data_IF_101502223659
#
_entry.id   IF_101502223659
#
_cell.length_a   1.000
_cell.length_b   1.000
_cell.length_c   1.000
_cell.angle_alpha   90.00
_cell.angle_beta   90.00
_cell.angle_gamma   90.00
#
_symmetry.space_group_name_H-M   'P 1'
#
loop_
_entity.id
_entity.type
_entity.pdbx_description
1 polymer ?
#
# COMPACT_ATOMS: atom_id res chain seq x y z
N UNK A 1 -55.27 -59.17 -23.33
CA UNK A 1 -54.95 -59.03 -21.59
C UNK A 1 -53.71 -59.00 -21.23
N UNK A 2 -53.03 -57.89 -20.43
CA UNK A 2 -51.88 -57.64 -20.21
C UNK A 2 -51.44 -58.51 -18.68
N UNK A 3 -50.82 -59.19 -18.80
CA UNK A 3 -50.29 -60.02 -17.61
C UNK A 3 -49.38 -58.63 -16.45
N UNK A 4 -49.83 -58.78 -15.34
CA UNK A 4 -49.33 -57.98 -14.31
C UNK A 4 -47.75 -57.67 -14.12
N UNK A 5 -47.02 -57.25 -14.10
CA UNK A 5 -45.60 -56.18 -13.79
C UNK A 5 -44.78 -56.77 -13.16
N UNK A 6 -45.67 -57.50 -11.91
CA UNK A 6 -45.03 -57.83 -10.48
C UNK A 6 -44.35 -59.63 -11.10
N UNK A 7 -44.50 -60.30 -12.37
CA UNK A 7 -44.40 -61.58 -13.12
C UNK A 7 -42.44 -61.43 -13.30
N UNK A 8 -41.93 -60.23 -13.70
CA UNK A 8 -40.69 -59.82 -14.61
C UNK A 8 -40.24 -59.72 -13.45
N UNK A 9 -39.71 -60.02 -12.36
CA UNK A 9 -38.69 -60.21 -11.52
C UNK A 9 -37.79 -61.33 -11.09
N UNK A 10 -38.28 -62.38 -11.96
CA UNK A 10 -38.28 -63.56 -11.83
C UNK A 10 -36.83 -64.05 -12.90
N UNK A 11 -36.78 -63.56 -13.88
CA UNK A 11 -36.50 -64.02 -14.99
C UNK A 11 -34.97 -63.54 -15.37
N UNK A 12 -33.88 -63.09 -14.59
CA UNK A 12 -32.33 -62.53 -14.44
C UNK A 12 -31.57 -62.82 -13.65
N UNK A 13 -31.82 -64.01 -12.41
CA UNK A 13 -31.23 -64.57 -12.25
C UNK A 13 -30.25 -64.02 -10.92
N UNK A 14 -30.66 -62.01 -10.69
CA UNK A 14 -29.44 -61.61 -9.79
C UNK A 14 -30.54 -62.21 -8.68
N UNK A 15 -30.02 -62.83 -7.86
CA UNK A 15 -29.65 -63.21 -6.34
C UNK A 15 -30.06 -61.78 -5.79
N UNK A 16 -31.15 -61.11 -5.05
CA UNK A 16 -30.18 -60.12 -4.20
C UNK A 16 -28.86 -60.43 -3.47
N UNK A 17 -27.63 -59.61 -4.17
CA UNK A 17 -26.89 -60.07 -3.29
C UNK A 17 -26.93 -59.90 -1.57
N UNK A 18 -27.03 -61.05 -1.41
CA UNK A 18 -27.44 -61.19 0.59
C UNK A 18 -26.27 -60.06 0.94
N UNK A 19 -26.73 -59.00 1.54
CA UNK A 19 -26.53 -58.18 2.18
C UNK A 19 -26.82 -59.04 3.55
N UNK A 20 -25.75 -60.03 4.34
CA UNK A 20 -25.76 -60.44 4.95
C UNK A 20 -26.28 -59.34 6.46
N UNK A 21 -27.07 -59.29 6.94
CA UNK A 21 -27.58 -59.07 7.87
C UNK A 21 -26.31 -59.13 8.74
N UNK A 22 -26.03 -58.47 10.00
CA UNK A 22 -24.74 -58.33 10.83
C UNK A 22 -25.42 -58.03 11.95
N UNK A 23 -25.12 -58.78 13.06
CA UNK A 23 -25.44 -57.97 14.17
C UNK A 23 -24.04 -58.05 15.25
N UNK A 24 -23.80 -56.85 15.50
CA UNK A 24 -23.26 -55.85 16.36
C UNK A 24 -23.51 -55.38 18.18
N UNK A 25 -22.55 -55.72 18.52
CA UNK A 25 -23.28 -54.95 20.06
C UNK A 25 -22.70 -53.96 20.25
N UNK A 26 -24.13 -53.42 21.42
CA UNK A 26 -23.77 -51.83 22.08
C UNK A 26 -23.60 -52.14 23.00
N UNK A 27 -22.65 -51.81 23.96
CA UNK A 27 -22.34 -51.45 25.39
C UNK A 27 -22.97 -50.15 25.70
N UNK A 28 -23.48 -50.12 26.74
CA UNK A 28 -23.95 -48.69 27.29
C UNK A 28 -22.86 -47.97 28.38
N UNK A 29 -22.06 -47.89 28.55
CA UNK A 29 -21.07 -47.20 29.48
C UNK A 29 -21.24 -46.71 30.47
N UNK A 30 -23.03 -46.31 30.93
CA UNK A 30 -23.01 -46.10 32.38
C UNK A 30 -23.58 -46.91 33.17
N UNK A 31 -24.39 -48.16 32.39
CA UNK A 31 -25.06 -49.46 33.14
C UNK A 31 -24.05 -50.49 33.10
N UNK A 32 -23.33 -50.70 32.06
CA UNK A 32 -22.30 -52.35 32.00
C UNK A 32 -23.39 -53.06 30.70
N UNK A 33 -24.40 -52.48 30.56
CA UNK A 33 -25.74 -53.28 29.78
C UNK A 33 -24.90 -53.43 28.42
N UNK A 34 -24.89 -54.75 27.74
CA UNK A 34 -24.71 -55.07 26.50
C UNK A 34 -25.77 -55.55 25.41
N UNK A 35 -26.47 -55.06 24.64
CA UNK A 35 -27.46 -55.20 23.72
C UNK A 35 -27.14 -55.54 22.00
N UNK A 36 -27.43 -56.45 21.47
CA UNK A 36 -27.12 -56.50 19.85
C UNK A 36 -27.86 -56.15 19.11
N UNK A 37 -27.78 -55.94 18.29
CA UNK A 37 -28.04 -54.67 17.03
C UNK A 37 -28.19 -56.16 15.81
N UNK A 38 -29.45 -55.62 15.28
CA UNK A 38 -29.12 -56.28 13.76
C UNK A 38 -29.04 -55.15 12.46
N UNK A 39 -27.75 -54.96 11.62
CA UNK A 39 -27.27 -53.65 10.74
C UNK A 39 -27.17 -54.23 9.70
N UNK A 40 -26.89 -53.76 8.84
CA UNK A 40 -26.48 -53.98 7.14
C UNK A 40 -25.10 -52.98 7.01
N UNK A 41 -23.86 -53.58 6.60
CA UNK A 41 -22.85 -52.80 6.59
C UNK A 41 -22.92 -51.38 5.54
N UNK A 42 -24.00 -51.30 4.77
CA UNK A 42 -24.28 -50.10 4.11
C UNK A 42 -25.62 -49.58 4.75
N UNK A 43 -25.63 -49.70 5.80
CA UNK A 43 -26.33 -48.85 7.29
C UNK A 43 -25.58 -47.47 6.99
N UNK A 44 -26.47 -46.37 7.63
CA UNK A 44 -25.54 -45.24 8.29
C UNK A 44 -25.71 -45.57 10.00
N UNK A 45 -24.17 -44.92 10.51
CA UNK A 45 -24.50 -44.65 11.86
C UNK A 45 -25.98 -43.95 12.47
N UNK A 46 -26.20 -42.96 11.82
CA UNK A 46 -27.52 -42.64 12.51
C UNK A 46 -28.88 -43.47 12.55
N UNK A 47 -29.07 -44.50 11.60
CA UNK A 47 -29.52 -45.72 11.84
C UNK A 47 -29.98 -46.54 12.98
N UNK A 48 -28.72 -47.02 12.75
CA UNK A 48 -27.86 -47.34 14.13
C UNK A 48 -28.12 -46.72 15.15
N UNK A 49 -27.90 -45.37 15.58
CA UNK A 49 -28.30 -44.81 17.05
C UNK A 49 -29.86 -44.62 17.08
N UNK A 50 -30.71 -44.63 15.97
CA UNK A 50 -32.21 -44.16 16.08
C UNK A 50 -32.37 -45.70 16.64
N UNK A 51 -31.76 -47.03 16.67
CA UNK A 51 -32.12 -48.22 16.88
C UNK A 51 -31.86 -47.99 18.35
N UNK A 52 -30.74 -47.68 18.73
CA UNK A 52 -30.25 -47.64 20.17
C UNK A 52 -31.16 -46.79 20.56
N UNK A 53 -31.23 -45.52 20.49
CA UNK A 53 -32.02 -44.13 20.86
C UNK A 53 -33.25 -45.00 21.47
N UNK A 54 -34.00 -45.85 20.88
CA UNK A 54 -35.41 -46.76 20.97
C UNK A 54 -35.38 -47.52 21.90
N UNK A 55 -34.23 -48.20 22.28
CA UNK A 55 -34.02 -49.26 22.96
C UNK A 55 -33.79 -48.98 24.30
N UNK A 56 -33.35 -47.58 24.65
CA UNK A 56 -32.89 -46.96 25.63
C UNK A 56 -33.71 -45.93 25.75
N UNK A 57 -34.51 -45.23 25.19
CA UNK A 57 -35.62 -44.23 25.50
C UNK A 57 -34.64 -43.20 25.54
N UNK A 58 -33.57 -42.84 24.77
CA UNK A 58 -32.77 -41.67 24.74
C UNK A 58 -33.53 -41.00 23.22
N UNK A 59 -33.19 -39.42 23.08
CA UNK A 59 -33.29 -38.92 22.38
C UNK A 59 -31.95 -39.31 21.17
N UNK A 60 -32.43 -39.22 19.72
CA UNK A 60 -31.24 -39.23 18.49
C UNK A 60 -29.96 -38.80 19.01
N UNK A 61 -30.02 -37.07 19.24
CA UNK A 61 -29.25 -36.58 19.36
C UNK A 61 -28.56 -36.30 20.94
N UNK A 62 -28.82 -37.28 21.55
CA UNK A 62 -28.29 -37.08 22.82
C UNK A 62 -27.43 -38.73 22.87
N UNK A 63 -27.41 -39.35 21.49
CA UNK A 63 -27.01 -41.10 21.69
C UNK A 63 -25.89 -40.92 20.93
N UNK A 64 -24.86 -41.05 21.76
CA UNK A 64 -23.13 -41.63 21.35
C UNK A 64 -23.08 -42.53 20.89
N UNK A 65 -22.37 -42.98 19.91
CA UNK A 65 -21.80 -44.51 19.66
C UNK A 65 -20.58 -44.22 19.09
N UNK A 66 -19.50 -44.99 19.85
CA UNK A 66 -18.17 -45.00 20.13
C UNK A 66 -17.28 -46.55 19.56
N UNK A 67 -16.43 -46.16 19.07
CA UNK A 67 -15.27 -47.26 18.74
C UNK A 67 -13.98 -46.74 19.19
N UNK A 68 -12.77 -47.61 20.07
CA UNK A 68 -11.99 -47.39 20.42
C UNK A 68 -11.47 -45.80 20.89
N UNK A 69 -12.31 -45.30 21.20
CA UNK A 69 -12.88 -43.57 21.60
C UNK A 69 -13.02 -42.86 20.33
N UNK A 70 -13.13 -43.47 19.16
CA UNK A 70 -14.06 -42.41 18.54
C UNK A 70 -14.90 -42.55 18.09
N UNK A 71 -15.70 -41.18 18.30
CA UNK A 71 -17.46 -41.41 18.09
C UNK A 71 -17.52 -41.11 16.88
N UNK A 72 -18.53 -42.02 16.11
CA UNK A 72 -19.07 -42.12 14.83
C UNK A 72 -19.51 -40.73 14.71
N UNK A 73 -19.82 -40.74 13.22
CA UNK A 73 -20.21 -39.40 12.53
C UNK A 73 -21.61 -39.70 11.76
N UNK A 74 -22.69 -39.30 11.63
CA UNK A 74 -23.75 -39.36 11.14
C UNK A 74 -23.78 -39.80 9.98
N UNK A 75 -23.17 -39.01 9.01
CA UNK A 75 -22.82 -38.52 7.64
C UNK A 75 -22.18 -40.24 7.07
N UNK A 76 -21.25 -40.97 8.07
CA UNK A 76 -20.84 -42.49 7.89
C UNK A 76 -21.16 -43.37 7.57
N UNK A 77 -21.09 -44.62 6.85
CA UNK A 77 -21.83 -45.70 7.07
C UNK A 77 -21.24 -46.72 7.91
N UNK A 78 -21.83 -48.06 8.33
CA UNK A 78 -21.04 -48.69 9.19
C UNK A 78 -20.14 -49.48 8.92
N UNK A 79 -19.87 -50.23 7.55
CA UNK A 79 -18.88 -50.38 6.59
C UNK A 79 -17.39 -49.43 6.26
N UNK A 80 -18.05 -48.04 6.34
CA UNK A 80 -16.30 -47.34 6.50
C UNK A 80 -15.85 -47.28 7.82
N UNK A 81 -16.45 -47.33 8.53
CA UNK A 81 -15.93 -47.03 10.12
C UNK A 81 -15.14 -49.28 10.28
N UNK A 82 -15.00 -49.75 9.38
CA UNK A 82 -15.03 -51.56 9.21
C UNK A 82 -15.62 -52.34 10.51
N UNK A 83 -16.56 -51.82 11.05
CA UNK A 83 -16.96 -52.28 12.15
C UNK A 83 -18.00 -54.00 11.41
N UNK A 84 -16.60 -54.53 12.46
CA UNK A 84 -17.14 -56.36 11.95
C UNK A 84 -18.43 -57.32 12.80
N UNK A 85 -18.71 -58.14 12.17
CA UNK A 85 -19.58 -58.69 12.88
C UNK A 85 -19.41 -59.03 14.18
N UNK A 86 -20.40 -59.12 15.22
CA UNK A 86 -20.33 -59.55 16.61
C UNK A 86 -19.17 -58.55 17.31
N UNK A 87 -18.47 -57.31 16.65
CA UNK A 87 -18.09 -56.28 17.47
C UNK A 87 -18.51 -55.58 18.86
N UNK A 88 -18.09 -54.98 19.63
CA UNK A 88 -18.86 -54.65 20.91
C UNK A 88 -18.13 -52.47 20.68
N UNK A 89 -19.51 -51.68 20.45
CA UNK A 89 -19.35 -50.65 20.08
C UNK A 89 -19.54 -49.93 21.95
N UNK A 90 -19.42 -49.14 21.46
CA UNK A 90 -19.50 -48.38 23.19
C UNK A 90 -20.65 -46.67 22.96
N UNK A 91 -21.78 -47.26 23.85
CA UNK A 91 -23.03 -46.15 23.74
C UNK A 91 -22.71 -45.20 25.14
N UNK A 92 -22.55 -44.09 24.82
CA UNK A 92 -22.80 -42.94 25.68
C UNK A 92 -23.91 -41.93 25.71
N UNK A 93 -24.71 -41.05 26.52
CA UNK A 93 -25.75 -40.45 26.66
C UNK A 93 -24.65 -38.84 27.14
N UNK A 94 -24.65 -38.09 25.54
CA UNK A 94 -24.57 -37.34 25.74
C UNK A 94 -25.12 -36.08 26.82
N UNK A 95 -25.22 -35.49 27.60
CA UNK A 95 -26.30 -34.83 28.64
C UNK A 95 -26.08 -34.17 27.56
N UNK A 96 -27.54 -33.90 27.16
CA UNK A 96 -28.12 -32.14 26.52
C UNK A 96 -27.07 -30.71 27.13
N UNK A 97 -26.60 -29.97 26.72
CA UNK A 97 -26.55 -29.15 27.39
C UNK A 97 -27.33 -28.80 28.09
N UNK A 98 -27.60 -28.51 28.78
CA UNK A 98 -28.39 -28.07 29.97
C UNK A 98 -29.08 -26.84 29.38
N UNK A 99 -30.29 -26.62 29.03
CA UNK A 99 -30.82 -25.55 28.60
C UNK A 99 -30.38 -24.19 27.86
N UNK A 100 -30.21 -23.74 27.09
CA UNK A 100 -29.39 -23.00 26.69
C UNK A 100 -29.66 -21.41 27.38
N UNK A 101 -28.15 -20.89 27.74
CA UNK A 101 -27.96 -20.17 28.82
C UNK A 101 -28.89 -19.45 29.12
N UNK A 102 -29.52 -18.65 29.95
CA UNK A 102 -30.97 -17.49 30.19
C UNK A 102 -29.57 -16.28 29.37
N UNK A 103 -30.14 -15.85 28.10
CA UNK A 103 -29.69 -14.63 27.57
C UNK A 103 -29.39 -14.02 28.89
N UNK A 104 -28.10 -12.80 29.63
CA UNK A 104 -27.91 -11.90 30.22
C UNK A 104 -29.00 -11.25 30.74
N UNK A 105 -29.01 -10.98 31.67
CA UNK A 105 -29.94 -9.70 31.52
C UNK A 105 -29.47 -8.33 30.51
N UNK A 106 -30.36 -7.24 29.96
CA UNK A 106 -30.04 -6.52 29.04
C UNK A 106 -29.00 -5.78 30.15
N UNK A 107 -27.86 -5.34 29.69
CA UNK A 107 -27.09 -4.07 30.17
C UNK A 107 -28.41 -2.92 30.42
N UNK A 108 -28.14 -1.76 31.48
CA UNK A 108 -28.39 -0.63 31.81
C UNK A 108 -28.69 -0.13 30.60
N UNK A 109 -29.34 1.39 30.47
CA UNK A 109 -29.01 2.06 29.12
C UNK A 109 -28.17 2.57 29.83
N UNK A 110 -26.88 2.94 28.69
CA UNK A 110 -26.11 4.08 28.54
C UNK A 110 -26.36 5.42 29.14
N UNK A 111 -25.93 6.04 30.55
CA UNK A 111 -26.41 7.14 30.45
C UNK A 111 -26.14 8.05 29.77
N UNK A 112 -26.66 9.59 28.98
CA UNK A 112 -26.20 10.06 28.29
C UNK A 112 -25.28 10.66 28.00
N UNK A 113 -24.24 10.96 27.15
CA UNK A 113 -22.90 11.54 27.04
C UNK A 113 -22.62 12.69 27.56
N UNK A 114 -21.88 13.43 28.45
CA UNK A 114 -21.97 14.39 29.16
C UNK A 114 -21.53 15.90 27.98
N UNK A 115 -22.17 16.42 28.25
CA UNK A 115 -21.64 17.51 27.50
C UNK A 115 -20.13 17.86 27.51
N UNK A 116 -19.41 18.30 26.13
CA UNK A 116 -18.56 18.65 25.93
C UNK A 116 -18.08 19.67 25.95
N UNK A 117 -16.70 20.09 26.72
CA UNK A 117 -16.41 21.52 27.21
C UNK A 117 -16.42 22.07 25.58
N UNK A 118 -16.20 23.51 25.87
CA UNK A 118 -15.85 24.46 25.03
C UNK A 118 -14.62 24.35 24.44
N UNK A 119 -14.45 24.48 23.46
CA UNK A 119 -12.95 24.57 22.67
C UNK A 119 -11.80 25.87 23.69
N UNK A 120 -10.58 25.31 23.71
CA UNK A 120 -9.64 26.34 24.52
C UNK A 120 -10.15 27.32 23.37
N UNK A 121 -9.70 28.31 24.19
CA UNK A 121 -9.74 29.60 23.19
C UNK A 121 -8.57 30.04 22.57
N UNK A 122 -8.11 30.23 20.78
CA UNK A 122 -7.45 30.42 19.91
C UNK A 122 -6.41 31.39 21.04
N UNK A 123 -4.74 30.83 20.42
CA UNK A 123 -3.31 31.55 21.40
C UNK A 123 -3.62 32.97 20.71
N UNK A 124 -3.03 33.67 21.34
CA UNK A 124 -2.74 35.61 21.22
C UNK A 124 -2.18 35.59 19.55
N UNK A 125 -2.43 36.29 18.96
CA UNK A 125 -1.86 36.94 17.34
C UNK A 125 -0.16 36.94 17.81
N UNK A 126 0.66 36.57 17.16
CA UNK A 126 2.32 37.16 17.60
C UNK A 126 2.14 38.52 17.07
N UNK A 127 3.07 39.40 18.13
CA UNK A 127 3.44 41.01 17.74
C UNK A 127 3.62 41.12 15.99
N UNK A 128 3.74 42.64 15.64
CA UNK A 128 3.77 42.77 14.20
C UNK A 128 5.31 42.76 14.24
N UNK A 129 6.23 42.48 12.82
CA UNK A 129 7.50 42.57 12.88
C UNK A 129 8.23 43.68 13.24
N UNK A 130 8.92 43.85 13.75
CA UNK A 130 9.69 45.28 13.48
C UNK A 130 9.95 46.00 12.09
N UNK A 131 10.22 47.34 12.62
CA UNK A 131 10.12 47.62 10.93
C UNK A 131 11.37 47.33 10.24
N UNK A 132 11.66 47.61 8.95
CA UNK A 132 13.02 47.72 8.25
C UNK A 132 13.99 48.51 9.12
N UNK A 133 15.36 48.36 9.16
CA UNK A 133 16.47 49.30 9.17
C UNK A 133 16.35 50.41 8.17
N UNK A 134 16.97 51.57 8.79
CA UNK A 134 16.80 52.76 7.88
C UNK A 134 18.17 52.87 6.92
N UNK A 135 18.03 52.44 5.30
CA UNK A 135 19.00 52.95 4.32
C UNK A 135 20.30 53.51 4.84
N UNK A 136 21.50 52.56 4.56
CA UNK A 136 22.84 53.59 4.95
C UNK A 136 22.89 54.86 4.56
N UNK A 137 23.69 55.65 4.70
CA UNK A 137 23.64 57.39 4.29
C UNK A 137 24.87 57.04 3.18
N UNK A 138 24.51 57.81 1.53
CA UNK A 138 25.33 57.34 0.46
C UNK A 138 27.02 57.78 0.95
N UNK A 139 27.54 56.64 0.46
CA UNK A 139 29.05 56.54 0.69
C UNK A 139 29.87 57.97 0.29
N UNK A 140 29.80 58.95 1.08
CA UNK A 140 31.12 59.94 0.65
C UNK A 140 32.09 59.72 -0.27
N UNK A 141 32.59 58.47 -0.64
CA UNK A 141 33.80 58.37 -2.00
C UNK A 141 33.41 58.32 -3.47
N UNK A 142 32.09 59.02 -3.72
CA UNK A 142 32.26 59.37 -5.20
C UNK A 142 33.16 60.85 -5.47
N UNK A 143 32.91 61.85 -4.58
CA UNK A 143 33.63 63.29 -4.75
C UNK A 143 35.24 62.62 -4.40
N UNK A 144 36.15 62.21 -3.66
CA UNK A 144 37.06 62.40 -3.61
C UNK A 144 37.68 61.22 -5.17
N UNK A 145 37.50 60.49 -5.77
CA UNK A 145 37.38 59.38 -6.57
C UNK A 145 37.39 60.26 -8.13
N UNK A 146 36.27 61.26 -7.95
CA UNK A 146 36.17 62.16 -9.10
C UNK A 146 37.13 63.22 -9.32
N UNK A 147 37.46 63.82 -8.21
CA UNK A 147 38.82 65.07 -8.12
C UNK A 147 40.02 64.28 -8.40
N UNK A 148 40.18 62.33 -7.82
CA UNK A 148 41.32 62.36 -8.04
C UNK A 148 41.89 62.34 -9.44
N UNK A 149 40.74 61.48 -9.87
CA UNK A 149 40.46 61.45 -11.98
C UNK A 149 40.86 62.88 -12.43
N UNK A 150 40.18 63.37 -12.35
CA UNK A 150 40.39 64.99 -13.00
C UNK A 150 41.73 65.60 -12.37
N UNK A 151 42.41 65.79 -11.45
CA UNK A 151 43.90 65.96 -10.83
C UNK A 151 45.02 64.95 -11.54
N UNK A 152 44.61 63.89 -11.74
CA UNK A 152 45.72 62.46 -12.66
C UNK A 152 45.21 62.94 -14.64
N UNK A 153 44.15 63.44 -14.99
CA UNK A 153 44.10 64.17 -16.43
C UNK A 153 44.89 64.98 -16.56
N UNK A 154 44.57 66.36 -16.00
CA UNK A 154 45.23 67.44 -16.09
C UNK A 154 46.50 66.95 -15.83
N UNK A 155 47.19 66.84 -15.14
CA UNK A 155 48.59 65.93 -14.93
C UNK A 155 49.27 65.47 -16.47
N UNK A 156 48.33 64.56 -16.61
CA UNK A 156 49.06 63.95 -17.86
C UNK A 156 49.06 64.71 -18.92
N UNK A 157 47.84 65.81 -19.10
CA UNK A 157 48.17 66.79 -20.35
C UNK A 157 49.11 67.28 -20.20
N UNK A 158 49.22 68.03 -18.88
CA UNK A 158 50.66 68.77 -18.76
C UNK A 158 52.41 67.95 -19.22
N UNK A 159 51.97 66.08 -18.58
CA UNK A 159 53.28 65.95 -19.18
C UNK A 159 53.28 65.87 -21.08
N UNK A 160 51.91 65.31 -21.33
CA UNK A 160 52.27 65.35 -22.83
C UNK A 160 52.92 66.54 -23.49
N UNK A 161 51.96 67.68 -22.92
CA UNK A 161 52.59 68.92 -23.74
C UNK A 161 53.71 69.44 -23.05
N UNK A 162 54.55 69.11 -22.46
CA UNK A 162 55.85 69.44 -21.80
C UNK A 162 56.97 68.60 -22.73
N UNK A 163 56.60 67.20 -22.46
CA UNK A 163 56.96 66.34 -23.69
C UNK A 163 57.08 66.63 -25.29
N UNK A 164 56.21 66.88 -25.66
CA UNK A 164 56.29 67.51 -27.09
C UNK A 164 56.27 68.65 -27.42
N UNK A 165 56.73 69.49 -26.16
CA UNK A 165 57.64 70.28 -26.28
C UNK A 165 59.68 70.08 -26.40
N UNK A 166 59.57 69.42 -25.80
CA UNK A 166 60.82 68.57 -25.45
C UNK A 166 61.19 68.02 -26.72
N UNK A 167 60.57 66.89 -27.41
CA UNK A 167 60.64 66.05 -28.81
C UNK A 167 60.91 67.47 -30.18
N UNK A 168 59.77 68.38 -29.95
CA UNK A 168 59.99 69.42 -30.85
C UNK A 168 61.04 70.48 -30.95
N UNK A 169 61.95 70.38 -29.66
CA UNK A 169 63.09 71.08 -29.29
C UNK A 169 64.06 70.16 -29.96
N UNK A 170 63.94 69.06 -29.68
CA UNK A 170 65.16 68.03 -30.42
C UNK A 170 65.48 67.03 -31.47
N UNK A 171 64.32 68.02 -32.33
CA UNK A 171 64.47 67.21 -33.66
C UNK A 171 63.50 68.31 -34.57
N UNK A 172 64.83 69.44 -34.91
CA UNK A 172 63.71 70.27 -35.94
C UNK A 172 64.44 69.85 -37.69
N UNK A 173 64.78 68.81 -37.98
CA UNK A 173 65.18 68.36 -39.42
C UNK A 173 64.56 67.41 -40.16
N UNK A 174 63.21 67.78 -40.41
CA UNK A 174 62.70 67.20 -41.78
C UNK A 174 61.12 67.68 -41.92
N UNK A 175 60.79 68.21 -42.32
CA UNK A 175 61.37 68.41 -44.31
C UNK A 175 59.51 68.30 -44.29
N UNK A 176 59.64 69.60 -44.95
CA UNK A 176 58.38 70.47 -45.78
C UNK A 176 58.32 70.03 -47.19
N UNK A 177 56.73 69.24 -47.88
CA UNK A 177 56.67 68.62 -49.00
C UNK A 177 55.82 67.32 -48.85
N UNK A 178 54.59 67.43 -49.61
CA UNK A 178 53.92 68.24 -51.16
C UNK A 178 52.79 67.61 -51.01
N UNK A 179 52.01 68.36 -51.99
CA UNK A 179 50.61 68.14 -52.73
C UNK A 179 49.49 67.33 -52.40
N UNK A 180 48.58 67.31 -52.01
CA UNK A 180 47.52 68.50 -52.84
C UNK A 180 46.84 67.76 -54.14
N UNK A 181 45.74 67.12 -53.96
CA UNK A 181 44.78 67.01 -55.29
C UNK A 181 43.80 66.36 -54.99
N UNK A 182 42.41 66.65 -54.62
CA UNK A 182 41.50 67.25 -55.27
C UNK A 182 40.27 65.78 -56.16
N UNK A 183 38.69 66.76 -56.48
CA UNK A 183 37.87 66.03 -56.89
C UNK A 183 36.59 65.29 -55.57
N UNK A 184 35.58 66.01 -55.25
CA UNK A 184 34.27 65.93 -55.95
C UNK A 184 33.94 64.83 -56.04
N UNK A 185 32.59 64.75 -55.66
CA UNK A 185 31.70 65.73 -55.84
C UNK A 185 30.23 64.50 -55.30
N UNK A 186 29.35 65.64 -55.02
CA UNK A 186 27.68 65.32 -55.12
C UNK A 186 27.15 64.46 -54.48
N UNK A 187 25.84 64.58 -53.50
CA UNK A 187 24.76 64.17 -54.01
C UNK A 187 23.98 63.36 -52.71
N UNK A 188 23.02 63.89 -52.11
CA UNK A 188 21.77 63.75 -51.69
C UNK A 188 20.88 62.71 -52.21
N UNK A 189 20.28 61.54 -51.47
CA UNK A 189 19.17 61.24 -51.10
C UNK A 189 18.83 59.91 -50.47
N UNK A 190 18.17 59.81 -49.53
CA UNK A 190 17.39 58.66 -49.19
C UNK A 190 17.49 57.40 -49.72
N UNK A 191 17.60 56.51 -49.01
CA UNK A 191 16.78 55.43 -48.20
C UNK A 191 17.23 53.84 -47.08
N UNK A 192 16.42 53.69 -46.44
CA UNK A 192 16.80 52.60 -45.37
C UNK A 192 17.12 51.15 -46.20
N UNK A 193 17.24 50.39 -45.09
CA UNK A 193 16.64 48.90 -44.75
C UNK A 193 16.94 48.89 -43.29
N UNK A 194 16.11 49.13 -42.52
CA UNK A 194 15.39 47.37 -41.69
C UNK A 194 15.86 46.31 -42.04
N UNK A 195 15.88 45.95 -40.35
CA UNK A 195 15.76 44.77 -39.94
C UNK A 195 16.42 43.37 -40.07
N UNK A 196 17.15 42.49 -39.55
CA UNK A 196 16.73 41.67 -38.31
C UNK A 196 17.95 40.87 -38.06
N UNK A 197 18.06 40.97 -37.31
CA UNK A 197 18.91 39.65 -36.52
C UNK A 197 18.61 40.04 -34.72
N UNK A 198 17.90 39.79 -34.02
CA UNK A 198 17.57 40.07 -32.63
C UNK A 198 17.92 38.12 -32.58
N UNK A 199 18.45 37.54 -31.37
CA UNK A 199 18.74 38.51 -30.25
C UNK A 199 19.50 37.01 -29.05
N UNK A 200 19.20 37.46 -27.94
CA UNK A 200 19.32 37.00 -26.47
C UNK A 200 20.30 35.07 -26.26
N UNK A 201 20.63 34.42 -25.04
CA UNK A 201 20.71 35.32 -23.70
C UNK A 201 21.86 34.88 -22.99
N UNK A 202 22.18 35.89 -21.63
CA UNK A 202 22.88 35.73 -20.74
C UNK A 202 22.42 34.07 -19.92
N UNK A 203 24.04 33.34 -19.84
CA UNK A 203 24.12 32.50 -18.68
C UNK A 203 23.90 32.79 -17.36
N UNK A 204 23.35 32.61 -16.64
CA UNK A 204 23.53 32.09 -15.35
C UNK A 204 24.12 31.09 -14.34
N UNK A 205 24.71 30.82 -13.57
CA UNK A 205 24.78 29.49 -12.58
C UNK A 205 23.83 29.77 -11.28
N UNK A 206 22.89 28.96 -11.48
CA UNK A 206 22.29 28.57 -10.33
C UNK A 206 22.26 27.18 -9.78
N UNK A 207 23.07 27.87 -8.54
CA UNK A 207 23.21 26.28 -7.37
C UNK A 207 21.84 26.54 -6.63
N UNK A 208 20.89 25.67 -7.10
CA UNK A 208 19.66 25.18 -5.96
C UNK A 208 19.46 23.51 -6.76
N UNK A 209 19.12 22.59 -5.58
CA UNK A 209 17.63 21.32 -5.45
C UNK A 209 18.35 20.29 -6.66
N UNK A 210 19.21 19.10 -6.54
CA UNK A 210 19.21 18.29 -5.28
C UNK A 210 17.46 18.15 -4.66
N UNK A 211 16.97 16.69 -4.25
CA UNK A 211 15.62 16.54 -4.33
C UNK A 211 14.46 16.63 -5.37
N UNK A 212 14.61 15.60 -6.33
CA UNK A 212 13.54 14.29 -6.56
C UNK A 212 14.16 13.49 -7.37
N UNK A 213 14.91 12.13 -6.76
CA UNK A 213 15.44 10.84 -7.48
C UNK A 213 15.14 9.67 -6.39
N UNK A 214 13.72 9.61 -6.14
CA UNK A 214 12.96 8.05 -5.70
C UNK A 214 12.09 7.46 -5.61
N UNK A 215 11.56 8.18 -6.72
CA UNK A 215 10.13 7.01 -7.47
C UNK A 215 11.31 6.76 -9.11
N UNK A 216 11.16 5.70 -9.78
CA UNK A 216 10.71 4.24 -9.49
C UNK A 216 11.98 3.37 -9.14
N UNK A 217 12.22 2.14 -8.87
CA UNK A 217 13.36 0.81 -9.02
C UNK A 217 12.36 0.09 -7.89
N UNK A 218 11.45 -0.15 -7.57
CA UNK A 218 10.77 -0.83 -6.18
C UNK A 218 10.17 -1.89 -7.38
N UNK A 219 10.56 -3.05 -8.64
CA UNK A 219 10.07 -3.50 -9.36
C UNK A 219 11.28 -4.83 -9.77
N UNK A 220 11.22 -5.79 -8.98
CA UNK A 220 12.71 -7.23 -9.23
C UNK A 220 13.70 -7.06 -8.18
N UNK A 221 13.13 -7.23 -6.91
CA UNK A 221 14.01 -7.76 -5.89
C UNK A 221 12.71 -8.14 -4.78
N UNK A 222 12.37 -9.80 -5.13
CA UNK A 222 11.19 -10.56 -3.80
C UNK A 222 11.36 -11.69 -4.52
N UNK A 223 12.18 -12.42 -4.57
CA UNK A 223 12.04 -13.95 -4.53
C UNK A 223 13.46 -14.61 -4.32
N UNK A 224 13.66 -15.04 -3.21
CA UNK A 224 14.99 -16.34 -2.66
C UNK A 224 15.81 -15.37 -2.33
N UNK A 225 16.07 -16.14 -0.77
CA UNK A 225 16.04 -17.43 -0.16
C UNK A 225 16.20 -17.21 1.06
N UNK A 226 15.56 -18.60 2.13
CA UNK A 226 16.25 -18.99 3.76
C UNK A 226 17.07 -18.25 4.24
N UNK A 227 16.79 -18.38 5.18
CA UNK A 227 15.99 -18.65 6.83
C UNK A 227 17.29 -19.00 7.52
N UNK A 228 16.94 -18.84 8.78
CA UNK A 228 17.93 -19.67 9.98
C UNK A 228 17.11 -18.93 11.82
N UNK A 229 16.79 -20.20 12.33
CA UNK A 229 16.31 -20.37 13.88
C UNK A 229 17.31 -19.72 14.52
#
# INVERSE_FOLDING_TARGET
>A
MPLPRRALRLALGLTPVGTAAMNVYVKNTANDVTKAFDVEPGDTVTSLREKVAAEYGALIDQVGISRFGVVFEDAQTISDYQVQADEVLAFFLATPPSSPPHPPPKPPPFPPPRPTPPPPSPPPEPPPPPPPPSPPPPDEVSELTIVQAVMIAIALIFASITLACICARRNPRRGRSVESATESDSGDRDSAPSNSYAGDKIQWPGVAAELDRRSENAWQKGLRVSGAW
#
